data_IF_083773873967
#
_entry.id   IF_083773873967
#
_cell.length_a   1.000
_cell.length_b   1.000
_cell.length_c   1.000
_cell.angle_alpha   90.00
_cell.angle_beta   90.00
_cell.angle_gamma   90.00
#
_symmetry.space_group_name_H-M   'P 1'
#
loop_
_entity.id
_entity.type
_entity.pdbx_description
1 polymer ?
#
# COMPACT_ATOMS: atom_id res chain seq x y z
N UNK A 1 -0.38 44.07 -53.36
CA UNK A 1 0.72 43.49 -52.64
C UNK A 1 -0.13 43.04 -51.27
N UNK A 2 -1.20 43.23 -50.87
CA UNK A 2 -2.05 42.36 -49.82
C UNK A 2 -1.99 41.21 -49.94
N UNK A 3 -2.73 41.11 -51.35
CA UNK A 3 -3.14 39.56 -51.90
C UNK A 3 -1.87 38.18 -51.76
N UNK A 4 -0.90 38.90 -51.85
CA UNK A 4 1.22 37.66 -52.07
C UNK A 4 0.77 37.50 -50.56
N UNK A 5 0.87 38.88 -49.61
CA UNK A 5 1.27 38.72 -48.14
C UNK A 5 0.24 37.43 -47.42
N UNK A 6 -1.11 37.29 -47.87
CA UNK A 6 -1.99 36.26 -47.39
C UNK A 6 -1.84 34.73 -47.82
N UNK A 7 -0.93 34.96 -49.46
CA UNK A 7 -0.40 33.49 -49.48
C UNK A 7 0.75 32.87 -49.09
N UNK A 8 1.64 34.23 -49.13
CA UNK A 8 2.54 33.68 -48.06
C UNK A 8 2.66 33.18 -46.84
N UNK A 9 1.64 33.45 -45.93
CA UNK A 9 1.50 33.51 -44.74
C UNK A 9 0.80 32.14 -44.89
N UNK A 10 0.02 31.84 -45.36
CA UNK A 10 -0.96 29.98 -45.70
C UNK A 10 -0.21 29.07 -46.41
N UNK A 11 0.73 29.55 -47.05
CA UNK A 11 1.74 28.78 -47.65
C UNK A 11 3.03 28.18 -46.18
N UNK A 12 3.33 29.02 -45.22
CA UNK A 12 4.54 29.12 -44.42
C UNK A 12 3.33 28.24 -43.33
N UNK A 13 2.45 28.34 -42.99
CA UNK A 13 1.78 27.50 -41.98
C UNK A 13 1.38 26.53 -42.65
N UNK A 14 1.30 26.34 -44.06
CA UNK A 14 0.79 24.90 -44.54
C UNK A 14 2.03 23.97 -44.60
N UNK A 15 3.66 24.60 -44.66
CA UNK A 15 4.74 24.22 -44.17
C UNK A 15 4.88 23.71 -42.65
N UNK A 16 4.56 24.21 -41.89
CA UNK A 16 4.71 23.69 -40.80
C UNK A 16 3.80 23.06 -40.21
N UNK A 17 2.93 22.67 -40.58
CA UNK A 17 1.99 21.54 -40.79
C UNK A 17 2.69 20.25 -41.13
N UNK A 18 3.51 20.05 -41.65
CA UNK A 18 4.46 18.95 -42.73
C UNK A 18 5.33 18.24 -41.77
N UNK A 19 5.67 19.21 -40.73
CA UNK A 19 6.88 19.05 -39.62
C UNK A 19 6.96 18.04 -38.86
N UNK A 20 5.55 17.58 -38.58
CA UNK A 20 5.02 16.58 -37.31
C UNK A 20 5.88 15.68 -37.40
N UNK A 21 7.46 15.66 -37.04
CA UNK A 21 7.80 14.77 -36.71
C UNK A 21 6.75 13.63 -35.76
N UNK A 22 7.22 12.12 -36.28
CA UNK A 22 6.43 11.34 -35.93
C UNK A 22 7.37 11.03 -34.73
N UNK A 23 7.36 10.86 -33.40
CA UNK A 23 8.28 10.37 -31.94
C UNK A 23 8.39 8.90 -32.31
N UNK A 24 7.17 8.33 -33.06
CA UNK A 24 6.94 6.67 -33.60
C UNK A 24 8.03 6.48 -34.40
N UNK A 25 8.51 6.99 -35.27
CA UNK A 25 9.51 6.54 -35.98
C UNK A 25 10.98 5.69 -35.71
N UNK A 26 10.93 5.61 -34.55
CA UNK A 26 12.43 5.36 -33.78
C UNK A 26 11.56 4.08 -33.07
N UNK A 27 10.61 3.49 -32.95
CA UNK A 27 9.61 2.09 -32.11
C UNK A 27 9.96 1.01 -32.92
N UNK A 28 10.89 0.22 -32.13
CA UNK A 28 11.44 -1.10 -32.49
C UNK A 28 9.93 -2.06 -33.00
N UNK A 29 10.18 -3.02 -34.14
CA UNK A 29 8.94 -4.02 -34.31
C UNK A 29 8.46 -4.37 -32.92
N UNK A 30 7.52 -4.69 -33.08
CA UNK A 30 6.73 -5.26 -31.43
C UNK A 30 6.79 -4.40 -30.49
N UNK A 31 7.30 -3.30 -30.41
CA UNK A 31 7.16 -2.73 -29.25
C UNK A 31 5.86 -1.31 -29.37
N UNK A 32 5.65 -0.76 -28.54
CA UNK A 32 4.59 -0.13 -28.52
C UNK A 32 5.00 0.91 -27.42
N UNK A 33 4.52 2.28 -27.78
CA UNK A 33 4.75 3.72 -27.16
C UNK A 33 3.66 3.83 -26.47
N UNK A 34 3.81 3.90 -24.55
CA UNK A 34 2.69 4.07 -23.94
C UNK A 34 2.07 5.24 -24.09
N UNK A 35 0.91 5.47 -24.66
CA UNK A 35 0.18 7.08 -25.05
C UNK A 35 -0.42 7.47 -23.90
N UNK A 36 -1.30 6.31 -23.34
CA UNK A 36 -2.57 6.52 -22.43
C UNK A 36 -2.18 5.92 -21.25
N UNK A 37 -2.96 5.96 -20.03
CA UNK A 37 -2.95 5.07 -18.88
C UNK A 37 -3.93 5.62 -18.21
N UNK A 38 -5.29 4.72 -17.71
CA UNK A 38 -6.26 5.29 -17.18
C UNK A 38 -6.50 3.65 -15.78
N UNK A 39 -7.21 4.45 -14.78
CA UNK A 39 -7.22 3.02 -14.00
C UNK A 39 -9.10 3.61 -14.10
N UNK A 40 -10.08 2.63 -14.13
CA UNK A 40 -11.37 2.98 -13.99
C UNK A 40 -12.15 1.69 -13.44
N UNK A 41 -13.52 1.83 -12.50
CA UNK A 41 -14.00 1.05 -11.47
C UNK A 41 -15.78 1.06 -12.88
N UNK A 42 -15.82 -0.39 -12.76
CA UNK A 42 -17.36 -1.14 -12.73
C UNK A 42 -18.34 -0.29 -11.99
N UNK A 43 -17.45 0.05 -11.09
CA UNK A 43 -18.51 0.73 -10.04
C UNK A 43 -18.09 2.38 -10.10
N UNK A 44 -19.73 3.00 -10.07
CA UNK A 44 -19.25 4.70 -10.18
C UNK A 44 -19.28 4.96 -9.21
N UNK A 45 -19.10 5.13 -8.33
CA UNK A 45 -19.17 5.45 -6.54
C UNK A 45 -17.72 5.11 -5.96
N UNK A 46 -17.02 4.02 -6.58
CA UNK A 46 -15.75 3.73 -6.14
C UNK A 46 -14.74 4.41 -7.07
N UNK A 47 -13.80 4.92 -5.73
CA UNK A 47 -12.91 6.23 -5.77
C UNK A 47 -11.65 5.52 -6.55
N UNK A 48 -11.35 5.75 -7.63
CA UNK A 48 -9.76 5.30 -8.45
C UNK A 48 -8.85 5.94 -8.07
N UNK A 49 -8.96 7.50 -7.10
CA UNK A 49 -8.07 8.34 -7.12
C UNK A 49 -6.78 7.96 -6.16
N UNK A 50 -7.11 7.02 -5.01
CA UNK A 50 -5.66 6.76 -4.73
C UNK A 50 -5.16 5.87 -4.91
N UNK A 51 -5.45 4.97 -5.93
CA UNK A 51 -5.08 3.64 -6.72
C UNK A 51 -4.03 4.03 -7.48
N UNK A 52 -4.30 5.30 -8.06
CA UNK A 52 -3.55 5.74 -9.44
C UNK A 52 -1.87 5.68 -8.93
N UNK A 53 -1.75 5.53 -7.69
CA UNK A 53 0.13 5.57 -7.30
C UNK A 53 0.46 3.80 -7.51
N UNK A 54 -0.69 3.34 -7.36
CA UNK A 54 0.03 1.67 -7.76
C UNK A 54 0.43 1.35 -9.10
N UNK A 55 -0.25 2.12 -9.66
CA UNK A 55 0.14 1.91 -11.34
C UNK A 55 2.20 2.62 -11.40
N UNK A 56 2.65 1.34 -12.14
CA UNK A 56 4.27 1.32 -11.91
C UNK A 56 4.37 2.21 -13.20
N UNK A 57 3.97 2.01 -14.35
CA UNK A 57 4.18 2.99 -15.63
C UNK A 57 3.20 3.84 -16.28
N UNK A 58 3.67 5.55 -16.01
CA UNK A 58 2.42 5.81 -16.14
C UNK A 58 3.45 7.08 -17.97
N UNK A 59 2.03 7.40 -18.44
CA UNK A 59 2.63 8.28 -19.23
C UNK A 59 3.30 9.13 -19.27
N UNK A 60 4.24 10.18 -20.34
CA UNK A 60 4.90 11.13 -19.85
C UNK A 60 3.70 12.72 -20.06
N UNK A 61 3.97 13.40 -18.99
CA UNK A 61 2.84 14.77 -19.34
C UNK A 61 3.05 15.38 -20.77
N UNK A 62 1.62 15.58 -21.03
CA UNK A 62 1.81 16.31 -22.92
C UNK A 62 2.29 17.83 -22.64
N UNK A 63 1.87 18.29 -21.38
CA UNK A 63 2.18 19.43 -20.95
C UNK A 63 3.63 20.16 -20.81
N UNK A 64 4.41 19.19 -21.02
CA UNK A 64 5.87 19.56 -20.63
C UNK A 64 6.89 19.43 -21.80
N UNK A 65 6.25 18.84 -23.30
CA UNK A 65 6.80 18.73 -24.10
C UNK A 65 6.91 19.91 -24.85
N UNK A 66 6.43 21.27 -24.55
CA UNK A 66 6.18 22.68 -25.03
C UNK A 66 7.63 23.31 -24.51
N UNK A 67 7.92 23.10 -23.88
CA UNK A 67 9.22 24.06 -22.91
C UNK A 67 11.06 23.24 -23.02
N UNK A 68 10.46 22.27 -23.32
CA UNK A 68 11.73 21.27 -23.38
C UNK A 68 12.36 21.19 -24.47
N UNK A 69 13.61 21.05 -25.34
CA UNK A 69 13.88 20.35 -26.62
C UNK A 69 13.23 18.66 -27.02
N UNK A 70 12.10 18.91 -28.54
CA UNK A 70 11.78 18.03 -28.61
C UNK A 70 12.02 16.80 -28.81
N UNK A 71 13.56 17.02 -29.24
CA UNK A 71 14.23 15.96 -29.69
C UNK A 71 15.30 14.93 -28.73
N UNK A 72 14.76 14.90 -27.69
CA UNK A 72 15.58 14.56 -26.65
C UNK A 72 14.91 13.49 -25.78
N UNK A 73 13.57 13.01 -25.93
CA UNK A 73 13.09 11.81 -25.51
C UNK A 73 12.65 10.81 -25.90
N UNK A 74 13.38 10.20 -25.31
CA UNK A 74 13.02 8.51 -25.88
C UNK A 74 11.34 8.23 -24.95
N UNK A 75 10.44 8.08 -25.84
CA UNK A 75 9.20 7.08 -25.62
C UNK A 75 9.37 6.28 -24.04
N UNK A 76 8.18 6.50 -23.52
CA UNK A 76 7.93 5.13 -22.29
C UNK A 76 7.26 4.22 -23.93
N UNK A 77 8.09 2.97 -23.72
CA UNK A 77 8.08 1.92 -24.15
C UNK A 77 6.92 1.04 -23.06
N UNK A 78 5.79 0.51 -23.41
CA UNK A 78 4.76 -0.57 -22.44
C UNK A 78 5.88 -1.66 -22.52
N UNK A 79 5.75 -1.87 -21.38
CA UNK A 79 6.22 -3.23 -20.37
C UNK A 79 5.04 -4.05 -20.19
N UNK A 80 4.99 -5.22 -20.78
CA UNK A 80 3.72 -6.06 -20.22
C UNK A 80 4.08 -6.49 -18.57
N UNK A 81 5.42 -6.90 -18.24
CA UNK A 81 5.54 -7.41 -16.98
C UNK A 81 5.48 -6.10 -16.00
N UNK A 82 5.38 -4.88 -15.98
CA UNK A 82 5.61 -3.52 -14.97
C UNK A 82 3.65 -3.34 -15.21
N UNK A 83 3.16 -3.41 -16.46
CA UNK A 83 1.77 -3.60 -16.15
C UNK A 83 0.55 -4.84 -15.59
N UNK A 84 1.31 -5.86 -15.57
CA UNK A 84 1.08 -7.03 -14.92
C UNK A 84 1.58 -6.90 -13.27
N UNK A 85 2.00 -6.67 -12.95
CA UNK A 85 2.86 -5.72 -11.73
C UNK A 85 1.68 -5.04 -10.91
N UNK A 86 1.40 -3.77 -11.84
CA UNK A 86 0.44 -3.07 -11.51
C UNK A 86 -0.46 -2.88 -11.31
N UNK A 87 -1.44 -4.91 -11.89
CA UNK A 87 -2.29 -5.25 -11.83
C UNK A 87 -2.61 -6.12 -10.51
N UNK A 88 -1.59 -6.55 -9.63
CA UNK A 88 -1.05 -7.03 -8.20
C UNK A 88 -1.05 -6.01 -7.34
N UNK A 89 -0.47 -5.46 -7.78
CA UNK A 89 -0.52 -4.28 -6.46
C UNK A 89 -1.89 -3.23 -6.63
N UNK A 90 -2.78 -3.30 -7.87
CA UNK A 90 -3.46 -2.41 -7.40
C UNK A 90 -5.06 -3.57 -6.92
N UNK A 91 -4.72 -5.00 -7.26
CA UNK A 91 -5.39 -5.78 -6.75
C UNK A 91 -5.12 -5.87 -5.21
N UNK A 92 -3.53 -6.04 -4.60
CA UNK A 92 -3.44 -6.02 -3.11
C UNK A 92 -4.21 -4.53 -2.25
N UNK A 93 -3.35 -3.60 -2.89
CA UNK A 93 -4.41 -2.48 -2.50
C UNK A 93 -5.67 -2.10 -2.23
N UNK A 94 -6.75 -2.68 -3.09
CA UNK A 94 -8.11 -2.78 -3.06
C UNK A 94 -8.52 -3.95 -1.94
N UNK A 95 -7.57 -5.22 -1.48
CA UNK A 95 -7.92 -6.14 -0.31
C UNK A 95 -7.65 -5.20 0.84
N UNK A 96 -6.40 -4.33 0.61
CA UNK A 96 -5.91 -4.12 1.98
C UNK A 96 -7.28 -2.69 2.38
N UNK A 97 -7.76 -2.14 1.77
CA UNK A 97 -8.94 -1.45 2.07
C UNK A 97 -10.59 -2.09 2.33
N UNK A 98 -10.50 -3.91 2.44
CA UNK A 98 -11.81 -3.95 2.51
C UNK A 98 -12.34 -4.95 1.40
N UNK A 99 -11.96 -4.75 0.15
CA UNK A 99 -12.45 -5.12 -1.09
C UNK A 99 -11.88 -6.42 -1.47
N UNK A 100 -12.33 -7.98 -0.17
CA UNK A 100 -11.27 -8.96 -0.41
C UNK A 100 -11.90 -9.69 -2.13
N UNK A 101 -13.00 -9.63 -2.74
CA UNK A 101 -13.12 -10.44 -3.33
C UNK A 101 -13.04 -9.51 -4.90
N UNK A 102 -11.91 -8.69 -4.42
CA UNK A 102 -11.61 -7.22 -5.97
C UNK A 102 -11.15 -8.10 -7.19
N UNK A 103 -11.69 -8.09 -8.41
CA UNK A 103 -10.21 -8.06 -9.44
C UNK A 103 -10.02 -6.63 -10.06
N UNK A 104 -9.05 -7.38 -11.08
CA UNK A 104 -8.47 -6.18 -11.46
C UNK A 104 -8.10 -6.82 -13.21
N UNK A 105 -8.77 -5.89 -14.05
CA UNK A 105 -8.26 -6.34 -15.83
C UNK A 105 -7.73 -5.17 -16.40
N UNK A 106 -6.52 -5.85 -17.34
CA UNK A 106 -6.08 -4.83 -17.86
C UNK A 106 -6.62 -5.19 -19.71
N UNK A 107 -6.55 -4.02 -19.76
CA UNK A 107 -7.69 -3.27 -21.42
C UNK A 107 -6.45 -2.70 -22.19
N UNK A 108 -6.08 -3.35 -23.02
CA UNK A 108 -5.07 -2.47 -24.64
C UNK A 108 -5.57 -1.98 -25.59
N UNK A 109 -5.27 -0.45 -25.61
CA UNK A 109 -6.19 -0.63 -27.23
C UNK A 109 -4.68 -0.16 -27.76
N UNK A 110 -4.60 -0.56 -29.11
CA UNK A 110 -3.01 -0.04 -30.12
C UNK A 110 -4.14 0.79 -31.05
N UNK A 111 -2.84 1.78 -31.83
CA UNK A 111 -3.37 2.82 -32.68
C UNK A 111 -1.86 3.07 -33.29
N UNK A 112 -1.51 2.09 -34.32
CA UNK A 112 -0.34 2.02 -35.12
C UNK A 112 0.56 1.55 -34.04
N UNK A 113 1.83 2.14 -33.79
CA UNK A 113 2.72 2.21 -32.43
C UNK A 113 2.41 3.02 -31.27
N UNK A 114 1.34 3.47 -30.71
CA UNK A 114 0.73 3.69 -29.70
C UNK A 114 0.12 2.73 -28.88
N UNK A 115 0.16 2.82 -27.75
CA UNK A 115 -0.39 1.81 -27.05
C UNK A 115 -1.31 2.64 -25.61
N UNK A 116 -2.35 2.52 -25.63
CA UNK A 116 -3.85 2.89 -24.22
C UNK A 116 -3.79 1.50 -23.28
N UNK A 117 -3.30 1.80 -22.25
CA UNK A 117 -3.68 0.83 -21.00
C UNK A 117 -4.98 1.37 -20.13
N UNK A 118 -5.64 0.42 -20.02
CA UNK A 118 -6.49 1.05 -19.01
C UNK A 118 -6.56 -0.39 -18.00
N UNK A 119 -6.59 -0.17 -17.20
CA UNK A 119 -7.06 -1.08 -15.76
C UNK A 119 -8.45 -0.66 -15.29
N UNK A 120 -8.94 -1.84 -15.57
CA UNK A 120 -10.69 -1.65 -14.90
C UNK A 120 -10.55 -2.74 -14.03
N UNK A 121 -10.89 -1.75 -12.52
CA UNK A 121 -10.96 -2.19 -11.18
C UNK A 121 -12.35 -2.94 -11.24
N UNK A 122 -12.48 -4.21 -10.22
CA UNK A 122 -13.82 -4.27 -10.01
C UNK A 122 -14.05 -4.82 -8.88
N UNK A 123 -14.26 -3.95 -7.86
CA UNK A 123 -13.94 -3.59 -6.17
C UNK A 123 -14.55 -4.97 -5.91
N UNK A 124 -15.85 -5.69 -6.30
CA UNK A 124 -16.71 -6.33 -5.09
C UNK A 124 -17.36 -5.52 -4.27
N UNK A 125 -17.79 -6.48 -3.15
CA UNK A 125 -18.29 -5.95 -1.66
C UNK A 125 -17.00 -5.64 -1.10
N UNK A 126 -17.62 -4.16 -0.44
CA UNK A 126 -16.87 -4.28 0.70
C UNK A 126 -17.62 -4.95 2.22
N UNK A 127 -16.00 -5.55 2.90
CA UNK A 127 -15.82 -6.53 3.94
C UNK A 127 -16.12 -5.82 5.46
N UNK A 128 -16.59 -5.85 5.93
CA UNK A 128 -16.69 -5.24 7.47
C UNK A 128 -16.71 -6.64 8.99
N UNK A 129 -16.57 -5.87 10.42
CA UNK A 129 -16.06 -6.75 11.37
C UNK A 129 -17.37 -7.21 11.81
N UNK A 130 -17.85 -8.41 11.78
CA UNK A 130 -18.92 -8.97 12.38
C UNK A 130 -18.72 -9.26 13.72
N UNK A 131 -18.63 -9.72 14.40
CA UNK A 131 -17.87 -10.07 15.66
C UNK A 131 -15.86 -10.13 15.56
N UNK A 132 -15.89 -9.49 17.17
CA UNK A 132 -14.08 -9.73 17.13
C UNK A 132 -13.98 -10.28 18.41
N UNK A 133 -12.96 -11.60 18.64
CA UNK A 133 -12.86 -12.77 19.73
C UNK A 133 -11.02 -12.17 19.85
N UNK A 134 -11.18 -12.37 20.79
CA UNK A 134 -9.52 -12.35 22.22
C UNK A 134 -9.38 -13.88 22.25
N UNK A 135 -8.66 -14.86 21.72
CA UNK A 135 -8.25 -15.70 22.07
C UNK A 135 -6.76 -15.88 22.74
N UNK A 136 -6.26 -15.76 23.87
CA UNK A 136 -5.27 -15.94 24.87
C UNK A 136 -5.15 -16.48 25.79
N UNK A 137 -4.39 -17.26 25.72
CA UNK A 137 -3.91 -18.53 26.13
C UNK A 137 -3.20 -18.04 27.34
N UNK A 138 -2.32 -17.20 27.50
CA UNK A 138 -1.73 -16.26 28.95
C UNK A 138 -2.61 -15.38 29.49
N UNK A 139 -2.88 -16.44 31.18
CA UNK A 139 -4.00 -15.70 31.84
C UNK A 139 -3.67 -14.43 32.37
N UNK A 140 -2.49 -13.79 32.43
CA UNK A 140 -2.62 -12.45 33.05
C UNK A 140 -2.24 -11.83 31.61
N UNK A 141 -1.91 -12.05 30.77
CA UNK A 141 -1.84 -11.15 29.20
C UNK A 141 -3.90 -10.77 28.80
N UNK A 142 -4.55 -12.32 29.29
CA UNK A 142 -5.58 -11.97 29.35
C UNK A 142 -6.48 -10.84 30.13
N UNK A 143 -5.82 -11.21 31.47
CA UNK A 143 -6.33 -10.43 32.81
C UNK A 143 -6.07 -8.74 32.02
N UNK A 144 -4.83 -8.16 31.44
CA UNK A 144 -4.76 -6.96 31.05
C UNK A 144 -5.34 -6.70 29.65
N UNK A 145 -5.59 -7.41 28.95
CA UNK A 145 -6.60 -7.06 27.86
C UNK A 145 -7.97 -7.03 28.08
N UNK A 146 -8.97 -7.78 28.93
CA UNK A 146 -9.89 -7.58 29.26
C UNK A 146 -10.23 -6.31 30.36
N UNK A 147 -9.18 -5.62 30.94
CA UNK A 147 -9.46 -4.32 31.60
C UNK A 147 -8.83 -3.30 30.76
N UNK A 148 -8.55 -3.33 29.38
CA UNK A 148 -8.29 -2.55 28.60
C UNK A 148 -8.86 -2.73 27.75
N UNK A 149 -9.61 -3.69 27.06
CA UNK A 149 -10.52 -3.40 26.04
C UNK A 149 -11.92 -2.86 26.26
N UNK A 150 -12.76 -2.04 26.99
CA UNK A 150 -13.38 -1.81 27.35
C UNK A 150 -13.60 0.02 26.41
N UNK A 151 -12.85 0.28 26.79
CA UNK A 151 -12.03 1.75 26.71
C UNK A 151 -11.35 1.87 25.53
N UNK A 152 -10.76 0.79 25.29
CA UNK A 152 -9.11 1.13 24.05
C UNK A 152 -9.09 0.21 23.04
N UNK A 153 -10.43 -0.38 22.85
CA UNK A 153 -10.90 -1.73 21.61
C UNK A 153 -11.01 -0.65 20.09
N UNK A 154 -9.86 -0.77 19.20
CA UNK A 154 -10.04 -0.43 17.97
C UNK A 154 -10.78 -1.24 16.82
N UNK A 155 -10.98 -2.24 17.25
CA UNK A 155 -11.75 -3.58 16.30
C UNK A 155 -12.96 -3.16 16.52
N UNK A 156 -14.00 -2.54 16.54
CA UNK A 156 -15.41 -3.11 16.20
C UNK A 156 -16.63 -3.55 15.40
N UNK A 157 -17.25 -4.00 15.58
CA UNK A 157 -18.56 -4.57 14.75
C UNK A 157 -18.90 -3.36 14.30
N UNK A 158 -18.78 -3.50 12.80
CA UNK A 158 -19.53 -2.70 11.43
C UNK A 158 -18.61 -1.87 11.22
N UNK A 159 -17.53 -1.95 11.58
CA UNK A 159 -15.93 -1.19 11.19
C UNK A 159 -15.14 -1.79 9.96
N UNK A 160 -15.16 -1.28 9.01
CA UNK A 160 -14.35 -1.94 7.58
C UNK A 160 -13.36 -2.52 8.06
N UNK A 161 -13.53 -3.69 7.18
CA UNK A 161 -12.21 -5.22 7.39
C UNK A 161 -10.89 -4.51 6.96
N UNK A 162 -10.07 -4.07 7.26
CA UNK A 162 -8.85 -2.74 6.58
C UNK A 162 -7.95 -3.59 7.49
N UNK A 163 -6.51 -3.97 6.64
CA UNK A 163 -5.09 -4.28 7.08
C UNK A 163 -4.36 -3.00 7.87
N UNK A 164 -5.12 -1.73 7.62
CA UNK A 164 -4.64 -0.66 8.34
C UNK A 164 -5.17 -0.79 10.18
N UNK A 165 -6.58 -1.35 9.93
CA UNK A 165 -7.23 -1.33 11.10
C UNK A 165 -6.68 -2.97 12.34
N UNK A 166 -6.73 -3.61 11.50
CA UNK A 166 -5.96 -4.58 12.21
C UNK A 166 -4.41 -4.76 12.70
N UNK A 167 -3.47 -3.40 12.17
CA UNK A 167 -2.16 -3.63 12.21
C UNK A 167 -2.17 -2.75 13.02
N UNK A 168 -3.15 -1.30 13.65
CA UNK A 168 -3.49 -0.71 14.50
C UNK A 168 -3.49 -1.26 15.96
N UNK A 169 -4.59 -2.34 16.08
CA UNK A 169 -4.77 -2.81 17.10
C UNK A 169 -3.40 -3.88 17.46
N UNK A 170 -2.85 -4.20 16.45
CA UNK A 170 -1.35 -4.78 16.81
C UNK A 170 -0.35 -4.16 17.83
N UNK A 171 -0.46 -2.92 17.23
CA UNK A 171 0.57 -2.12 17.70
C UNK A 171 -0.18 -1.50 19.64
N UNK A 172 -1.34 -1.09 19.32
CA UNK A 172 -1.86 -1.23 21.10
C UNK A 172 -1.73 -2.04 21.14
N UNK A 173 -1.80 -3.56 20.81
CA UNK A 173 -1.75 -4.61 21.99
C UNK A 173 -0.35 -4.89 22.15
N UNK A 174 0.54 -4.36 21.13
CA UNK A 174 2.25 -4.11 21.67
C UNK A 174 2.63 -4.01 22.56
N UNK A 175 1.92 -1.93 22.56
CA UNK A 175 2.47 -1.09 23.71
C UNK A 175 2.02 -1.50 24.89
N UNK A 176 0.53 -1.55 24.89
CA UNK A 176 0.34 -2.31 25.97
C UNK A 176 0.62 -3.27 27.48
N UNK A 177 1.23 -4.50 26.17
CA UNK A 177 1.64 -5.49 26.75
C UNK A 177 3.71 -5.06 27.25
N UNK A 178 4.19 -4.42 26.25
CA UNK A 178 5.44 -3.54 26.64
C UNK A 178 5.40 -2.76 27.96
N UNK A 179 4.37 -1.71 27.59
CA UNK A 179 4.39 -1.31 29.48
C UNK A 179 3.81 -1.55 30.74
N UNK A 180 3.35 -3.30 30.43
CA UNK A 180 3.02 -4.15 31.38
C UNK A 180 4.07 -5.20 31.56
N UNK A 181 5.73 -4.90 30.97
CA UNK A 181 6.33 -5.73 31.28
C UNK A 181 6.86 -7.01 30.57
N UNK A 182 6.04 -7.10 29.68
CA UNK A 182 6.36 -8.15 28.43
C UNK A 182 7.30 -7.03 27.50
N UNK A 183 8.70 -7.06 27.83
CA UNK A 183 9.94 -5.94 26.89
C UNK A 183 9.80 -6.92 25.72
N UNK A 184 9.81 -8.16 25.73
CA UNK A 184 10.12 -9.11 24.44
C UNK A 184 9.01 -9.13 23.33
N UNK A 185 7.74 -9.07 23.67
CA UNK A 185 6.83 -8.91 23.27
C UNK A 185 7.00 -8.04 21.74
N UNK A 186 6.92 -8.02 20.56
CA UNK A 186 6.18 -7.52 19.53
C UNK A 186 5.00 -8.24 18.58
N UNK A 187 4.18 -7.09 17.86
CA UNK A 187 3.38 -7.34 16.85
C UNK A 187 3.19 -8.24 15.81
N UNK A 188 4.77 -8.97 15.90
CA UNK A 188 4.75 -9.99 15.10
C UNK A 188 3.77 -11.69 15.74
N UNK A 189 3.85 -11.09 17.12
CA UNK A 189 3.11 -12.35 17.87
C UNK A 189 1.84 -12.46 17.98
N UNK A 190 0.92 -11.19 16.90
CA UNK A 190 -0.55 -10.96 17.21
C UNK A 190 -0.60 -11.51 15.55
N UNK A 191 -1.72 -12.45 15.93
CA UNK A 191 -2.14 -13.49 14.32
C UNK A 191 -4.07 -13.24 14.33
N UNK A 192 -4.17 -12.74 13.59
CA UNK A 192 -5.58 -13.25 13.12
C UNK A 192 -5.99 -14.02 12.39
N UNK A 193 -7.33 -14.78 12.51
CA UNK A 193 -7.97 -15.69 11.79
C UNK A 193 -9.42 -15.13 11.66
N UNK A 194 -10.06 -14.60 9.95
CA UNK A 194 -10.58 -14.45 10.20
C UNK A 194 -11.68 -15.13 9.31
N UNK A 195 -12.60 -15.32 9.76
CA UNK A 195 -14.07 -16.45 8.93
C UNK A 195 -15.10 -15.39 8.29
N UNK A 196 -15.35 -16.08 6.86
CA UNK A 196 -16.20 -15.96 6.32
C UNK A 196 -16.90 -16.96 6.19
N UNK A 197 -18.87 -16.32 5.43
CA UNK A 197 -19.41 -17.17 5.36
C UNK A 197 -20.07 -16.57 4.21
N UNK A 198 -20.86 -17.89 3.36
CA UNK A 198 -20.60 -17.52 1.71
C UNK A 198 -21.80 -16.78 1.58
N UNK A 199 -22.02 -15.62 1.22
CA UNK A 199 -23.38 -14.46 0.77
C UNK A 199 -23.18 -14.01 1.84
N UNK A 200 -22.31 -13.20 2.82
CA UNK A 200 -22.15 -12.31 3.82
C UNK A 200 -21.21 -11.80 3.56
N UNK A 201 -21.38 -9.95 4.24
CA UNK A 201 -20.11 -9.71 4.05
C UNK A 201 -19.19 -8.98 5.35
N UNK A 202 -20.00 -9.85 6.36
CA UNK A 202 -19.43 -9.43 8.01
C UNK A 202 -18.36 -10.42 7.59
N UNK A 203 -16.94 -10.22 8.56
CA UNK A 203 -16.25 -11.60 9.09
C UNK A 203 -16.19 -11.46 10.58
N UNK A 204 -16.15 -12.71 10.80
CA UNK A 204 -15.77 -13.25 11.97
C UNK A 204 -14.69 -12.78 12.44
N UNK A 205 -13.64 -12.20 13.44
CA UNK A 205 -12.23 -12.12 13.68
C UNK A 205 -12.24 -12.61 14.94
N UNK A 206 -11.05 -13.37 14.73
CA UNK A 206 -10.54 -13.85 16.24
C UNK A 206 -8.81 -13.53 16.31
N UNK A 207 -8.52 -12.93 17.54
CA UNK A 207 -7.40 -12.30 17.30
C UNK A 207 -6.84 -13.27 18.45
N UNK A 208 -5.28 -14.03 18.07
CA UNK A 208 -4.93 -15.08 18.61
C UNK A 208 -3.31 -14.79 19.20
N UNK A 209 -2.93 -15.05 20.16
CA UNK A 209 -1.30 -14.95 20.19
C UNK A 209 -0.55 -16.40 19.63
N UNK A 210 0.55 -15.90 19.23
CA UNK A 210 1.66 -16.92 19.33
C UNK A 210 2.11 -17.05 19.97
N UNK A 211 3.22 -18.44 20.70
CA UNK A 211 4.27 -18.38 21.70
C UNK A 211 4.74 -18.03 21.92
N UNK A 212 6.04 -17.40 22.69
CA UNK A 212 7.04 -17.28 22.80
C UNK A 212 8.34 -18.47 22.84
N UNK A 213 9.41 -17.94 21.35
CA UNK A 213 10.23 -18.49 21.41
C UNK A 213 11.96 -17.95 21.42
N UNK A 214 12.42 -18.30 22.13
CA UNK A 214 14.29 -17.05 22.68
C UNK A 214 14.89 -17.06 21.39
N UNK A 215 15.05 -18.39 20.46
CA UNK A 215 15.98 -18.42 19.05
C UNK A 215 14.97 -19.98 18.82
N UNK A 216 15.25 -20.13 17.23
CA UNK A 216 14.53 -21.04 16.71
C UNK A 216 14.79 -22.72 17.06
N UNK A 217 15.36 -22.88 17.85
CA UNK A 217 15.85 -23.99 19.01
C UNK A 217 14.92 -24.48 20.34
N UNK A 218 14.71 -22.96 20.68
CA UNK A 218 14.14 -22.94 22.11
C UNK A 218 12.37 -23.43 21.95
N UNK A 219 12.00 -24.34 23.30
CA UNK A 219 11.11 -24.67 23.14
C UNK A 219 9.68 -23.28 22.93
N UNK A 220 8.96 -23.36 23.09
CA UNK A 220 7.47 -22.60 22.99
C UNK A 220 7.29 -22.53 24.65
N UNK A 221 7.30 -20.96 25.01
CA UNK A 221 6.74 -20.70 26.08
C UNK A 221 5.86 -19.77 26.24
N UNK A 222 5.27 -19.25 27.16
CA UNK A 222 4.49 -17.94 27.31
C UNK A 222 5.36 -17.01 27.69
N UNK A 223 4.84 -15.75 27.06
CA UNK A 223 5.68 -14.26 27.03
C UNK A 223 6.26 -13.83 28.20
N UNK A 224 7.60 -13.80 28.63
CA UNK A 224 7.88 -13.65 29.72
C UNK A 224 7.75 -12.14 29.81
N UNK A 225 7.50 -11.87 31.01
CA UNK A 225 7.31 -10.60 32.22
C UNK A 225 8.42 -10.14 32.99
N UNK A 226 9.06 -9.19 32.43
CA UNK A 226 10.28 -8.22 33.58
C UNK A 226 9.78 -7.45 34.14
N UNK A 227 10.27 -7.24 35.21
CA UNK A 227 10.50 -5.97 36.43
C UNK A 227 12.08 -5.32 36.33
N UNK A 228 12.35 -4.11 36.18
CA UNK A 228 13.22 -3.57 36.43
C UNK A 228 13.33 -3.55 38.44
N UNK A 229 14.65 -4.31 38.47
CA UNK A 229 14.81 -4.52 40.09
C UNK A 229 16.23 -3.15 40.49
N UNK A 230 16.99 -2.71 39.67
CA UNK A 230 18.29 -1.84 39.95
C UNK A 230 18.45 -1.05 38.15
N UNK A 231 18.74 0.25 38.81
CA UNK A 231 19.13 1.27 37.86
C UNK A 231 19.82 1.69 38.45
N UNK A 232 21.07 1.61 37.80
CA UNK A 232 22.39 2.35 38.22
C UNK A 232 22.90 3.30 37.20
N UNK A 233 23.08 4.35 37.23
CA UNK A 233 23.67 6.04 36.89
C UNK A 233 25.46 5.51 36.99
N UNK A 234 25.74 5.79 35.97
CA UNK A 234 27.00 5.89 36.10
C UNK A 234 27.52 7.24 35.51
N UNK A 235 28.15 8.30 35.97
CA UNK A 235 28.93 8.94 35.56
C UNK A 235 29.94 9.14 35.41
N UNK A 236 30.77 9.57 34.36
CA UNK A 236 32.37 9.55 34.03
C UNK A 236 32.47 10.54 33.83
N UNK A 237 33.68 10.85 34.99
CA UNK A 237 33.85 12.25 35.66
C UNK A 237 34.80 12.97 34.58
N UNK A 238 34.35 13.45 33.05
CA UNK A 238 35.26 14.10 32.28
C UNK A 238 34.24 15.27 31.54
N UNK A 239 34.80 16.33 31.73
CA UNK A 239 33.95 17.53 31.09
C UNK A 239 32.32 17.21 30.11
N UNK A 240 32.05 16.31 30.07
CA UNK A 240 30.68 15.91 29.52
C UNK A 240 30.19 14.94 30.32
N UNK A 241 29.06 15.07 31.00
CA UNK A 241 27.96 14.39 32.05
C UNK A 241 27.67 13.52 30.88
N UNK A 242 27.76 12.19 30.03
CA UNK A 242 27.34 10.78 29.96
C UNK A 242 26.74 9.82 30.84
N UNK A 243 25.51 10.57 31.51
CA UNK A 243 24.92 9.37 32.06
C UNK A 243 24.08 8.09 31.02
N UNK A 244 24.56 6.85 31.37
CA UNK A 244 24.92 5.79 30.97
C UNK A 244 23.66 5.29 32.28
N UNK A 245 22.62 5.03 31.69
CA UNK A 245 21.14 4.08 32.18
C UNK A 245 21.65 2.56 31.69
N UNK A 246 22.22 1.85 32.75
CA UNK A 246 21.99 0.34 32.53
C UNK A 246 20.56 0.18 32.79
N UNK A 247 19.53 -0.67 32.40
CA UNK A 247 18.57 -1.40 32.72
C UNK A 247 18.89 -3.01 32.98
N UNK A 248 19.16 -3.44 34.18
CA UNK A 248 18.86 -4.55 34.57
C UNK A 248 18.02 -5.93 34.02
N UNK A 249 17.31 -6.32 33.86
CA UNK A 249 16.30 -7.12 33.98
C UNK A 249 16.37 -8.89 34.01
N UNK A 250 15.44 -8.51 35.20
CA UNK A 250 15.32 -10.19 35.40
C UNK A 250 14.52 -10.71 34.66
#
# INVERSE_FOLDING_TARGET
>A
MENLKKYSFFSLFALLLLTACSVTKHIPDGEYMLNKVEVKSDQNDFDTSPLLQYVRQKEKPKLFSLFKNPFSRKPVLFDTLQARLSCQDLLTAMQNQGYMNAGVSLLTTKKGKKLEATYLLHPGQLFTLGSVKYEVMDENIQRLLRLDLPENQMLKPGMRFTVETLDNERKRISNLLIDNGYYRFNKDFIQFSADTIAGRKDIALTLQLRKFKANSSSLETLHPCYQVRHVIYQSNDSDRIHLRKQVLLN
#
